data_IF_198730002390
#
_entry.id   IF_198730002390
#
_cell.length_a   1.000
_cell.length_b   1.000
_cell.length_c   1.000
_cell.angle_alpha   90.00
_cell.angle_beta   90.00
_cell.angle_gamma   90.00
#
_symmetry.space_group_name_H-M   'P 1'
#
loop_
_entity.id
_entity.type
_entity.pdbx_description
1 polymer ?
#
# COMPACT_ATOMS: atom_id res chain seq x y z
N UNK A 1 -22.53 8.04 -11.15
CA UNK A 1 -22.36 7.02 -10.53
C UNK A 1 -21.22 6.00 -9.97
N UNK A 2 -20.54 6.07 -11.09
CA UNK A 2 -19.24 5.28 -10.82
C UNK A 2 -18.45 5.39 -9.93
N UNK A 3 -18.02 6.87 -9.15
CA UNK A 3 -17.73 7.62 -7.73
C UNK A 3 -18.22 6.56 -6.49
N UNK A 4 -19.67 6.44 -6.41
CA UNK A 4 -20.43 5.90 -4.94
C UNK A 4 -20.29 4.81 -5.23
N UNK A 5 -19.52 4.14 -5.82
CA UNK A 5 -19.40 2.40 -6.11
C UNK A 5 -18.20 2.45 -6.29
N UNK A 6 -17.32 3.04 -6.56
CA UNK A 6 -15.42 3.02 -5.90
C UNK A 6 -15.48 3.34 -4.61
N UNK A 7 -16.58 4.21 -4.33
CA UNK A 7 -15.98 4.45 -2.98
C UNK A 7 -17.03 3.51 -1.63
N UNK A 8 -17.94 2.87 -2.44
CA UNK A 8 -18.74 1.99 -1.56
C UNK A 8 -17.64 0.10 -1.32
N UNK A 9 -16.94 0.16 -2.66
CA UNK A 9 -16.61 -1.03 -2.47
C UNK A 9 -15.29 -0.71 -1.82
N UNK A 10 -14.29 0.12 -1.99
CA UNK A 10 -13.14 0.86 -1.21
C UNK A 10 -13.84 0.64 0.15
N UNK A 11 -15.04 1.21 1.19
CA UNK A 11 -15.15 0.72 2.64
C UNK A 11 -15.57 -0.45 2.83
N UNK A 12 -15.99 -1.36 1.90
CA UNK A 12 -15.98 -2.51 2.03
C UNK A 12 -15.49 -3.28 2.64
N UNK A 13 -14.14 -3.06 1.12
CA UNK A 13 -12.90 -3.46 1.76
C UNK A 13 -12.16 -3.22 3.25
N UNK A 14 -11.86 -1.74 3.35
CA UNK A 14 -11.62 -1.16 4.73
C UNK A 14 -12.17 -2.09 6.12
N UNK A 15 -13.13 -1.76 6.16
CA UNK A 15 -14.27 -2.36 6.90
C UNK A 15 -14.27 -3.71 7.18
N UNK A 16 -14.40 -4.52 6.15
CA UNK A 16 -13.91 -6.03 6.28
C UNK A 16 -12.71 -6.39 6.23
N UNK A 17 -12.18 -5.88 6.53
CA UNK A 17 -10.59 -6.40 6.84
C UNK A 17 -10.08 -5.70 7.74
N UNK A 18 -10.88 -4.67 8.59
CA UNK A 18 -10.76 -4.68 10.10
C UNK A 18 -11.29 -5.36 11.08
N UNK A 19 -12.60 -5.61 10.19
CA UNK A 19 -14.00 -6.55 11.22
C UNK A 19 -13.38 -7.72 11.19
N UNK A 20 -12.68 -8.86 10.25
CA UNK A 20 -12.02 -9.77 10.02
C UNK A 20 -10.91 -10.01 11.00
N UNK A 21 -9.68 -8.90 11.05
CA UNK A 21 -8.57 -8.92 12.06
C UNK A 21 -8.94 -9.19 13.64
N UNK A 22 -10.40 -8.55 13.79
CA UNK A 22 -11.05 -8.61 14.59
C UNK A 22 -10.81 -9.94 15.43
N UNK A 23 -12.13 -10.71 14.56
CA UNK A 23 -12.78 -12.24 14.59
C UNK A 23 -11.43 -13.05 14.72
N UNK A 24 -10.52 -13.46 13.37
CA UNK A 24 -9.01 -13.91 13.34
C UNK A 24 -8.01 -13.25 12.72
N UNK A 25 -7.09 -13.35 13.23
CA UNK A 25 -5.75 -12.14 13.15
C UNK A 25 -5.44 -12.36 11.72
N UNK A 26 -4.97 -14.00 11.98
CA UNK A 26 -4.44 -14.68 11.29
C UNK A 26 -4.98 -14.34 9.35
N UNK A 27 -6.15 -14.27 9.37
CA UNK A 27 -7.38 -14.28 8.46
C UNK A 27 -7.24 -13.09 7.83
N UNK A 28 -7.42 -12.15 8.87
CA UNK A 28 -7.40 -10.43 8.65
C UNK A 28 -6.15 -10.20 8.19
N UNK A 29 -5.06 -10.43 8.66
CA UNK A 29 -3.60 -10.15 7.98
C UNK A 29 -3.22 -10.85 6.92
N UNK A 30 -3.61 -11.74 6.19
CA UNK A 30 -3.84 -11.91 4.55
C UNK A 30 -5.02 -11.28 3.85
N UNK A 31 -5.92 -10.59 4.18
CA UNK A 31 -7.28 -10.17 3.59
C UNK A 31 -5.84 -8.32 3.78
N UNK A 32 -5.62 -7.97 4.84
CA UNK A 32 -5.09 -6.66 4.57
C UNK A 32 -3.84 -6.71 3.81
N UNK A 33 -3.06 -8.29 3.64
CA UNK A 33 -1.70 -8.33 2.79
C UNK A 33 -1.87 -7.84 1.51
N UNK A 34 -3.41 -8.28 0.87
CA UNK A 34 -3.68 -8.39 -0.62
C UNK A 34 -3.60 -6.79 -1.17
N UNK A 35 -3.00 -6.68 -2.15
CA UNK A 35 -2.96 -5.13 -2.84
C UNK A 35 -4.64 -5.04 -3.70
N UNK A 36 -5.92 -5.02 -3.16
CA UNK A 36 -6.78 -5.13 -2.95
C UNK A 36 -7.23 -3.52 -3.58
N UNK A 37 -6.59 -2.67 -3.02
CA UNK A 37 -6.33 -1.14 -4.14
C UNK A 37 -6.01 -0.92 -5.50
N UNK A 38 -5.06 -2.02 -5.68
CA UNK A 38 -4.00 -1.69 -6.33
C UNK A 38 -4.96 -2.69 -7.54
N UNK A 39 -5.23 -3.66 -7.36
CA UNK A 39 -6.29 -4.73 -8.18
C UNK A 39 -7.43 -3.63 -8.83
N UNK A 40 -8.48 -2.77 -7.90
CA UNK A 40 -9.56 -2.07 -7.70
C UNK A 40 -8.92 -0.50 -9.08
N UNK A 41 -7.32 -0.74 -8.82
CA UNK A 41 -7.00 0.85 -9.66
C UNK A 41 -6.81 0.35 -11.03
N UNK A 42 -5.96 -0.83 -10.74
CA UNK A 42 -5.76 -1.87 -12.14
C UNK A 42 -7.13 -1.98 -12.95
N UNK A 43 -7.82 -2.37 -12.38
CA UNK A 43 -9.40 -2.90 -13.44
C UNK A 43 -10.02 -1.50 -13.72
N UNK A 44 -10.07 -0.48 -13.28
CA UNK A 44 -10.26 0.56 -13.40
C UNK A 44 -9.66 1.39 -14.69
N UNK A 45 -8.48 1.30 -14.55
CA UNK A 45 -7.26 1.74 -15.63
C UNK A 45 -7.60 1.00 -16.85
N UNK A 46 -7.73 -0.25 -16.72
CA UNK A 46 -8.07 -0.95 -17.98
C UNK A 46 -9.73 -0.71 -18.51
N UNK A 47 -10.35 -0.49 -17.85
CA UNK A 47 -11.51 -0.56 -18.40
C UNK A 47 -11.98 0.84 -18.79
N UNK A 48 -11.25 1.95 -18.68
CA UNK A 48 -11.28 3.54 -19.42
C UNK A 48 -10.28 3.42 -20.31
N UNK A 49 -8.84 2.74 -20.33
CA UNK A 49 -8.26 2.67 -21.23
C UNK A 49 -8.03 1.75 -22.32
N UNK A 50 -8.39 0.33 -22.00
CA UNK A 50 -8.40 -0.59 -22.74
C UNK A 50 -6.83 -0.99 -23.39
N UNK A 51 -5.49 -0.06 -22.59
CA UNK A 51 -4.68 -0.23 -22.97
C UNK A 51 -3.35 -1.06 -21.97
N UNK A 52 -2.93 -2.45 -22.15
CA UNK A 52 -2.23 -3.16 -21.97
C UNK A 52 -0.54 -2.83 -21.32
N UNK A 53 -0.20 -1.39 -22.20
CA UNK A 53 1.14 -1.25 -21.90
C UNK A 53 0.79 0.10 -20.89
N UNK A 54 -0.26 0.89 -20.92
CA UNK A 54 -0.31 1.70 -19.64
C UNK A 54 -0.42 1.21 -17.95
N UNK A 55 -1.55 -0.08 -18.25
CA UNK A 55 -1.57 -1.00 -17.13
C UNK A 55 -0.39 -1.78 -16.43
N UNK A 56 0.56 -2.05 -17.70
CA UNK A 56 1.87 -2.66 -16.94
C UNK A 56 2.81 -1.44 -16.52
N UNK A 57 2.96 -0.76 -16.96
CA UNK A 57 3.57 0.61 -16.58
C UNK A 57 2.88 1.10 -15.20
N UNK A 58 1.94 1.20 -15.17
CA UNK A 58 0.94 1.70 -13.81
C UNK A 58 1.64 0.36 -12.62
N UNK A 59 1.38 -0.90 -12.90
CA UNK A 59 1.41 -2.17 -12.42
C UNK A 59 3.01 -2.71 -11.68
N UNK A 60 3.52 -2.12 -12.85
CA UNK A 60 5.29 -1.58 -12.19
C UNK A 60 5.84 -0.78 -11.09
N UNK A 61 5.40 0.51 -11.24
CA UNK A 61 5.22 1.40 -10.61
C UNK A 61 4.40 1.26 -9.09
N UNK A 62 3.62 -0.15 -8.71
CA UNK A 62 2.98 -0.18 -7.66
C UNK A 62 4.22 -1.04 -6.86
N UNK A 63 4.32 -1.93 -8.21
CA UNK A 63 5.53 -3.02 -7.35
C UNK A 63 7.02 -2.40 -6.91
N UNK A 64 7.25 -1.38 -7.58
CA UNK A 64 8.49 -0.64 -7.03
C UNK A 64 8.15 0.37 -5.45
N UNK A 65 6.93 0.68 -5.61
CA UNK A 65 6.65 1.44 -4.53
C UNK A 65 6.13 0.69 -3.43
N UNK A 66 5.87 -0.62 -3.66
CA UNK A 66 5.89 -1.80 -2.41
C UNK A 66 7.10 -2.06 -1.60
N UNK A 67 8.45 -2.07 -2.20
CA UNK A 67 9.77 -1.88 -1.63
C UNK A 67 10.14 -1.34 -0.24
N UNK A 68 9.58 0.27 -0.49
CA UNK A 68 9.91 1.32 0.53
C UNK A 68 8.78 1.09 1.71
N UNK A 69 6.97 0.73 1.05
CA UNK A 69 6.46 0.39 2.30
C UNK A 69 6.71 -0.86 2.85
N UNK A 70 6.58 -1.39 2.85
CA UNK A 70 7.65 -2.39 3.96
C UNK A 70 8.43 -2.09 5.06
N UNK A 71 8.47 -0.75 4.43
CA UNK A 71 9.86 -0.15 5.74
C UNK A 71 8.77 0.00 7.19
N UNK A 72 7.38 0.45 6.92
CA UNK A 72 6.11 0.80 7.67
C UNK A 72 5.94 -0.39 8.80
N UNK A 73 6.07 -1.46 7.53
CA UNK A 73 5.18 -2.98 8.08
C UNK A 73 6.37 -3.50 9.10
N UNK A 74 7.62 -3.36 8.82
CA UNK A 74 9.03 -4.01 9.73
C UNK A 74 9.26 -2.84 10.52
N UNK A 75 9.13 -1.66 10.68
CA UNK A 75 9.60 -0.90 11.51
C UNK A 75 8.85 -1.07 12.92
N UNK A 76 7.51 -0.99 12.21
CA UNK A 76 6.43 -0.30 13.22
C UNK A 76 6.14 -1.47 14.73
N UNK A 77 6.13 -3.05 14.07
CA UNK A 77 6.43 -4.12 15.13
C UNK A 77 7.52 -4.19 15.78
N UNK A 78 8.80 -4.05 15.40
CA UNK A 78 10.16 -3.78 16.01
C UNK A 78 9.80 -2.61 16.91
N UNK A 79 10.25 -1.54 16.91
CA UNK A 79 9.32 -0.60 17.73
C UNK A 79 8.64 -0.67 19.22
N UNK A 80 7.39 -1.17 18.85
CA UNK A 80 6.80 -1.50 19.45
C UNK A 80 7.14 -2.46 20.86
N UNK A 81 7.98 -4.09 20.25
CA UNK A 81 8.59 -5.18 20.72
C UNK A 81 9.84 -4.48 21.62
N UNK A 82 10.35 -2.84 20.96
CA UNK A 82 11.48 -2.49 21.60
C UNK A 82 10.59 -1.35 23.14
N UNK A 83 9.58 -1.52 23.54
CA UNK A 83 8.59 -0.64 24.34
C UNK A 83 8.45 0.65 23.84
N UNK A 84 8.18 1.43 23.12
CA UNK A 84 7.56 2.06 22.15
C UNK A 84 6.32 1.82 22.45
N UNK A 85 5.34 2.52 22.79
CA UNK A 85 4.22 3.26 22.46
C UNK A 85 3.58 3.09 21.27
N UNK A 86 2.11 2.55 20.74
CA UNK A 86 2.07 2.81 19.55
C UNK A 86 2.27 3.97 18.93
N UNK A 87 1.51 4.99 19.20
CA UNK A 87 1.29 6.37 18.27
C UNK A 87 3.24 6.76 18.34
N UNK A 88 3.75 6.59 19.63
CA UNK A 88 5.36 7.45 18.72
C UNK A 88 6.13 6.32 17.97
N UNK A 89 5.53 4.95 17.64
CA UNK A 89 6.06 3.41 17.00
C UNK A 89 5.53 4.08 15.64
N UNK A 90 4.59 4.68 15.22
CA UNK A 90 4.01 5.16 14.25
C UNK A 90 3.54 6.14 13.53
N UNK A 91 4.38 7.14 14.40
CA UNK A 91 5.14 8.30 13.55
C UNK A 91 6.48 8.06 13.08
N UNK A 92 6.90 7.50 13.99
CA UNK A 92 8.80 6.69 13.73
C UNK A 92 8.54 6.12 12.33
N UNK A 93 7.66 5.16 12.30
CA UNK A 93 7.68 4.49 10.95
C UNK A 93 7.31 5.09 10.13
N UNK A 94 6.10 5.85 9.95
CA UNK A 94 5.99 6.58 8.68
C UNK A 94 6.89 7.16 8.46
N UNK A 95 7.83 8.16 9.43
CA UNK A 95 9.13 9.41 9.09
C UNK A 95 10.06 8.29 8.49
N UNK A 96 10.26 6.97 8.60
CA UNK A 96 11.29 5.83 8.05
C UNK A 96 10.70 5.89 6.84
N UNK A 97 9.36 5.31 6.61
CA UNK A 97 8.93 4.88 4.62
C UNK A 97 9.05 6.20 4.24
N UNK A 98 9.00 7.64 4.91
CA UNK A 98 8.84 8.70 4.18
C UNK A 98 10.64 8.92 3.50
N UNK A 99 11.10 8.83 4.60
CA UNK A 99 12.62 8.63 3.96
C UNK A 99 13.31 7.75 2.89
N UNK A 100 12.78 6.46 3.42
CA UNK A 100 12.76 5.72 2.21
C UNK A 100 12.26 5.85 1.33
N UNK A 101 11.14 6.02 1.02
CA UNK A 101 10.58 6.62 -0.48
C UNK A 101 11.46 7.80 -1.16
N UNK A 102 11.66 8.87 -0.26
CA UNK A 102 12.69 9.92 -0.67
C UNK A 102 14.21 9.35 -1.05
N UNK A 103 14.41 8.10 -0.68
CA UNK A 103 15.66 7.61 -1.11
C UNK A 103 15.50 6.78 -2.48
N UNK A 104 14.51 6.00 -2.50
CA UNK A 104 14.02 5.11 -3.87
C UNK A 104 13.78 6.13 -4.74
N UNK A 105 13.03 7.18 -4.63
CA UNK A 105 13.36 8.50 -6.20
C UNK A 105 14.47 9.21 -6.31
N UNK A 106 15.30 9.66 -5.58
CA UNK A 106 16.69 9.62 -6.01
C UNK A 106 17.08 8.72 -6.72
N UNK A 107 16.97 7.23 -6.34
CA UNK A 107 18.03 6.43 -6.41
C UNK A 107 17.24 5.95 -7.94
N UNK A 108 15.90 6.01 -8.16
CA UNK A 108 15.41 5.89 -9.41
C UNK A 108 15.85 7.28 -10.43
N UNK A 109 15.91 7.95 -9.87
CA UNK A 109 16.66 9.44 -11.21
C UNK A 109 17.69 9.24 -11.29
N UNK A 110 18.61 8.48 -10.78
CA UNK A 110 20.24 8.05 -11.18
C UNK A 110 20.19 7.17 -11.74
N UNK A 111 19.19 6.62 -12.37
CA UNK A 111 18.86 5.28 -13.04
C UNK A 111 18.65 5.24 -14.47
N UNK A 112 18.07 7.14 -14.65
CA UNK A 112 17.61 7.20 -15.50
C UNK A 112 15.75 7.15 -15.65
N UNK A 113 15.09 6.44 -14.72
CA UNK A 113 14.21 5.85 -14.30
C UNK A 113 12.89 7.32 -14.41
N UNK A 114 12.60 8.18 -14.86
CA UNK A 114 11.36 8.95 -14.16
C UNK A 114 10.24 8.08 -13.86
N UNK A 115 9.79 8.41 -12.84
CA UNK A 115 8.86 7.92 -12.01
C UNK A 115 7.74 8.90 -11.88
#
# INVERSE_FOLDING_TARGET
MMFALKVGLSALIVGGSSELAKRNPAAGAVLVSLPLSSVLALSWLWVETRDAAQVAAFSWGILWALAPSLVLLAALPLLMRWGLAFWPSLAVSAALTAAAYAGWARLAGMFGIRI
#
